data_IF_331594826100
#
_entry.id   IF_331594826100
#
_cell.length_a   1.000
_cell.length_b   1.000
_cell.length_c   1.000
_cell.angle_alpha   90.00
_cell.angle_beta   90.00
_cell.angle_gamma   90.00
#
_symmetry.space_group_name_H-M   'P 1'
#
loop_
_entity.id
_entity.type
_entity.pdbx_description
1 polymer ?
#
# COMPACT_ATOMS: atom_id res chain seq x y z
N UNK A 1 7.23 3.22 -5.59
CA UNK A 1 6.37 3.34 -4.43
C UNK A 1 6.08 1.94 -3.62
N UNK A 2 6.39 1.15 -4.24
CA UNK A 2 5.57 -0.36 -3.34
C UNK A 2 6.17 -0.61 -2.10
N UNK A 3 7.25 -0.39 -1.40
CA UNK A 3 7.63 -0.24 -0.43
C UNK A 3 6.67 0.74 0.82
N UNK A 4 6.34 1.56 -0.10
CA UNK A 4 5.77 2.86 0.99
C UNK A 4 4.76 2.05 0.98
N UNK A 5 4.03 1.44 0.27
CA UNK A 5 2.37 0.81 0.59
C UNK A 5 2.77 -0.80 1.45
N UNK A 6 3.60 -0.63 1.55
CA UNK A 6 4.27 -2.07 2.52
C UNK A 6 3.84 -1.63 4.20
N UNK A 7 4.55 -0.48 4.21
CA UNK A 7 4.84 -0.08 5.57
C UNK A 7 3.54 0.10 6.56
N UNK A 8 2.17 0.55 5.96
CA UNK A 8 0.73 0.46 6.10
C UNK A 8 0.38 -0.53 6.62
N UNK A 9 0.62 -1.46 5.91
CA UNK A 9 0.36 -2.62 5.69
C UNK A 9 0.99 -3.46 6.60
N UNK A 10 2.09 -3.20 7.03
CA UNK A 10 2.95 -3.86 8.20
C UNK A 10 2.02 -3.37 9.76
N UNK A 11 2.14 -2.17 9.74
CA UNK A 11 1.50 -1.33 10.53
C UNK A 11 -0.38 -2.12 11.37
N UNK A 12 -0.49 -2.11 9.91
CA UNK A 12 -2.44 -2.86 9.76
C UNK A 12 -2.33 -4.26 10.80
N UNK A 13 -1.69 -5.11 10.52
CA UNK A 13 -1.26 -6.55 11.30
C UNK A 13 -0.94 -6.25 11.97
N UNK A 14 0.04 -5.38 12.59
CA UNK A 14 0.15 -5.47 14.08
C UNK A 14 -1.02 -4.99 14.97
N UNK A 15 -1.57 -3.92 14.52
CA UNK A 15 -2.85 -3.54 15.00
C UNK A 15 -3.66 -4.87 15.02
N UNK A 16 -4.09 -5.64 13.86
CA UNK A 16 -5.09 -6.32 14.08
C UNK A 16 -4.74 -7.55 14.87
N UNK A 17 -3.59 -7.93 15.18
CA UNK A 17 -2.80 -9.03 15.60
C UNK A 17 -3.16 -8.25 17.67
N UNK A 18 -2.84 -7.45 17.56
CA UNK A 18 -3.45 -6.59 18.90
C UNK A 18 -5.04 -6.43 19.26
N UNK A 19 -5.45 -6.36 18.33
CA UNK A 19 -7.26 -6.35 18.49
C UNK A 19 -7.30 -7.35 18.27
N UNK A 20 -6.62 -8.65 18.15
CA UNK A 20 -7.73 -10.49 18.57
C UNK A 20 -7.03 -10.16 20.34
N UNK A 21 -5.99 -9.64 21.04
CA UNK A 21 -5.71 -9.81 22.33
C UNK A 21 -6.57 -8.80 23.68
N UNK A 22 -7.36 -8.01 22.56
CA UNK A 22 -8.12 -7.16 23.58
C UNK A 22 -9.43 -7.42 22.98
N UNK A 23 -9.77 -8.54 22.69
CA UNK A 23 -10.62 -8.93 22.32
C UNK A 23 -12.00 -8.33 23.63
N UNK A 24 -13.49 -7.90 23.51
CA UNK A 24 -14.72 -7.46 24.27
C UNK A 24 -13.97 -6.05 25.47
N UNK A 25 -12.88 -5.00 25.14
CA UNK A 25 -12.35 -4.39 25.93
C UNK A 25 -12.74 -3.48 24.51
N UNK A 26 -13.16 -2.01 24.90
CA UNK A 26 -13.40 -1.01 24.19
C UNK A 26 -11.76 -0.91 23.53
N UNK A 27 -10.45 -1.01 24.20
CA UNK A 27 -8.92 -0.73 22.93
C UNK A 27 -9.55 -2.18 22.35
N UNK A 28 -9.52 -2.92 22.10
CA UNK A 28 -9.81 -3.71 20.67
C UNK A 28 -10.79 -3.11 19.30
N UNK A 29 -11.84 -2.12 19.51
CA UNK A 29 -12.32 -1.10 18.52
C UNK A 29 -11.68 -0.30 17.85
N UNK A 30 -11.06 0.37 19.03
CA UNK A 30 -9.86 1.07 18.53
C UNK A 30 -8.67 0.64 17.70
N UNK A 31 -8.08 -0.84 18.36
CA UNK A 31 -7.10 -1.62 17.66
C UNK A 31 -7.81 -1.76 16.12
N UNK A 32 -8.93 -2.02 15.88
CA UNK A 32 -9.25 -2.27 14.56
C UNK A 32 -10.23 -1.43 13.96
N UNK A 33 -9.98 -0.04 14.28
CA UNK A 33 -10.44 1.22 13.50
C UNK A 33 -8.85 1.47 12.85
N UNK A 34 -8.02 1.66 13.55
CA UNK A 34 -6.81 1.80 13.68
C UNK A 34 -5.92 1.21 12.26
N UNK A 35 -6.31 -0.36 12.33
CA UNK A 35 -5.75 -1.19 11.43
C UNK A 35 -6.67 -1.70 10.31
N UNK A 36 -7.97 -0.73 9.90
CA UNK A 36 -8.79 0.17 9.08
C UNK A 36 -8.49 1.45 8.25
N UNK A 37 -8.00 2.15 9.31
CA UNK A 37 -7.18 3.25 8.41
C UNK A 37 -6.20 3.35 8.01
N UNK A 38 -4.79 2.46 8.75
CA UNK A 38 -3.83 2.12 7.98
C UNK A 38 -3.87 1.26 6.85
N UNK A 39 -4.62 0.52 6.52
CA UNK A 39 -5.01 -0.51 5.46
C UNK A 39 -5.60 0.70 4.18
N UNK A 40 -6.09 1.23 4.33
CA UNK A 40 -7.08 2.31 3.24
C UNK A 40 -6.06 3.53 2.94
N UNK A 41 -4.65 3.55 3.92
CA UNK A 41 -3.77 4.80 3.60
C UNK A 41 -2.96 3.68 2.65
N UNK A 42 -2.11 2.76 2.44
CA UNK A 42 -2.22 1.69 1.64
C UNK A 42 -2.80 1.72 0.59
N UNK A 43 -4.36 1.35 0.64
CA UNK A 43 -4.82 1.74 -0.95
C UNK A 43 -4.94 3.14 -1.78
N UNK A 44 -4.90 4.18 -0.80
CA UNK A 44 -4.78 5.59 -1.07
C UNK A 44 -3.17 5.92 -1.82
N UNK A 45 -2.21 5.27 -1.32
CA UNK A 45 -0.28 4.76 -2.12
C UNK A 45 -0.61 4.01 -3.30
N UNK A 46 -1.76 2.54 -2.91
CA UNK A 46 -1.90 2.13 -4.07
C UNK A 46 -2.58 2.86 -5.72
N UNK A 47 -3.75 4.02 -5.00
CA UNK A 47 -4.34 4.86 -6.48
C UNK A 47 -3.19 5.48 -6.71
N UNK A 48 -2.30 6.24 -6.10
CA UNK A 48 -1.48 7.11 -6.31
C UNK A 48 -0.37 6.06 -7.63
N UNK A 49 0.31 5.35 -6.89
CA UNK A 49 0.87 4.35 -7.85
C UNK A 49 0.63 4.04 -9.01
N UNK A 50 -1.26 3.46 -8.93
CA UNK A 50 -1.65 2.86 -10.06
C UNK A 50 -1.38 4.38 -11.36
N UNK A 51 -2.14 4.98 -10.90
CA UNK A 51 -2.13 6.27 -11.46
C UNK A 51 -1.19 7.22 -12.22
N UNK A 52 0.31 6.38 -11.40
CA UNK A 52 1.65 6.75 -12.13
C UNK A 52 2.05 5.58 -13.15
N UNK A 53 2.04 4.87 -13.03
CA UNK A 53 1.75 3.36 -13.67
C UNK A 53 0.92 3.74 -15.12
N UNK A 54 -0.32 4.47 -14.83
CA UNK A 54 -1.15 4.60 -16.05
C UNK A 54 -0.90 6.17 -16.71
N UNK A 55 0.24 6.45 -16.50
CA UNK A 55 0.47 7.90 -16.90
C UNK A 55 -0.28 9.07 -16.77
N UNK A 56 -1.27 8.52 -15.94
CA UNK A 56 -2.15 10.08 -15.24
C UNK A 56 -1.56 10.80 -14.52
N UNK A 57 -0.56 10.77 -13.83
CA UNK A 57 0.36 12.07 -13.44
C UNK A 57 1.69 11.88 -13.19
N UNK A 58 2.67 12.37 -13.05
CA UNK A 58 4.44 11.93 -12.48
C UNK A 58 4.04 11.39 -11.39
N UNK A 59 5.47 10.69 -11.01
CA UNK A 59 5.70 10.40 -9.49
C UNK A 59 6.67 11.15 -8.73
N UNK A 60 6.21 11.16 -7.72
CA UNK A 60 6.76 12.33 -6.52
C UNK A 60 8.48 12.09 -6.85
N UNK A 61 9.36 10.73 -6.51
CA UNK A 61 10.46 10.66 -6.79
C UNK A 61 11.19 10.60 -8.33
N UNK A 62 11.83 10.77 -8.50
CA UNK A 62 12.99 10.08 -9.51
C UNK A 62 13.62 8.89 -9.56
N UNK A 63 12.76 8.20 -9.81
CA UNK A 63 13.28 6.40 -9.87
C UNK A 63 14.03 6.63 -10.98
N UNK A 64 14.71 7.35 -11.80
CA UNK A 64 14.88 7.19 -12.99
C UNK A 64 16.62 7.86 -12.84
N UNK A 65 17.69 6.60 -13.10
CA UNK A 65 19.01 7.02 -13.25
C UNK A 65 19.65 7.13 -12.04
N UNK A 66 20.43 6.02 -11.83
CA UNK A 66 21.31 6.45 -10.56
C UNK A 66 22.46 6.34 -11.75
N UNK A 67 23.15 8.12 -12.10
CA UNK A 67 24.17 8.24 -12.99
C UNK A 67 25.61 7.72 -11.82
N UNK A 68 25.71 6.04 -11.94
CA UNK A 68 27.02 5.52 -11.20
C UNK A 68 28.32 7.01 -11.66
N UNK A 69 28.79 7.47 -10.86
CA UNK A 69 30.51 7.70 -10.77
C UNK A 69 31.44 7.44 -10.23
N UNK A 70 32.34 6.66 -10.93
CA UNK A 70 33.83 6.41 -10.23
C UNK A 70 34.37 5.23 -10.26
N UNK A 71 33.93 4.25 -11.24
CA UNK A 71 34.56 3.13 -11.77
C UNK A 71 34.14 2.25 -12.69
N UNK A 72 34.25 1.36 -13.94
CA UNK A 72 33.78 1.36 -14.75
C UNK A 72 31.85 1.66 -14.56
N UNK A 73 31.42 2.75 -14.51
CA UNK A 73 30.15 2.88 -13.75
C UNK A 73 29.14 2.30 -14.61
N UNK A 74 29.04 2.35 -15.73
CA UNK A 74 28.49 1.86 -17.00
C UNK A 74 28.16 0.24 -16.57
N UNK A 75 29.62 -0.72 -15.88
CA UNK A 75 28.98 -1.95 -15.57
C UNK A 75 28.18 -1.93 -14.55
N UNK A 76 28.51 -1.50 -14.05
CA UNK A 76 27.28 -1.58 -12.04
C UNK A 76 26.42 -1.12 -12.57
N UNK A 77 25.72 0.28 -12.91
CA UNK A 77 24.89 0.87 -13.56
C UNK A 77 23.81 -0.91 -14.79
N UNK A 78 24.39 -1.08 -15.73
CA UNK A 78 24.04 -1.44 -17.21
C UNK A 78 23.32 -2.72 -16.68
N UNK A 79 23.86 -3.36 -15.04
CA UNK A 79 23.57 -5.02 -14.72
C UNK A 79 22.59 -4.79 -13.44
N UNK A 80 22.47 -3.65 -13.16
CA UNK A 80 21.70 -3.39 -12.15
C UNK A 80 20.02 -3.57 -12.45
N UNK A 81 19.12 -4.54 -12.03
CA UNK A 81 17.98 -4.71 -12.59
C UNK A 81 16.77 -3.84 -11.53
N UNK A 82 17.03 -2.45 -12.06
CA UNK A 82 16.15 -1.47 -11.39
C UNK A 82 14.89 -1.65 -11.22
N UNK A 83 14.01 -1.88 -10.42
CA UNK A 83 12.68 -2.79 -10.26
C UNK A 83 11.93 -1.30 -10.41
N UNK A 84 11.30 -0.58 -11.56
CA UNK A 84 11.15 0.74 -11.79
C UNK A 84 9.72 1.06 -11.21
N UNK A 85 9.24 1.97 -10.19
CA UNK A 85 8.10 2.43 -9.87
C UNK A 85 6.75 3.67 -10.70
N UNK A 86 7.25 3.52 -12.14
CA UNK A 86 6.50 3.98 -13.15
C UNK A 86 6.18 3.02 -14.00
N UNK A 87 6.56 2.12 -14.07
CA UNK A 87 5.88 0.53 -14.94
C UNK A 87 5.41 -0.78 -14.27
N UNK A 88 4.01 -0.68 -14.46
CA UNK A 88 3.76 -2.13 -13.65
C UNK A 88 4.58 -2.99 -14.39
N UNK A 89 5.48 -4.29 -13.36
CA UNK A 89 5.44 -5.14 -13.68
C UNK A 89 5.13 -6.14 -13.93
N UNK A 90 3.97 -6.45 -13.33
CA UNK A 90 2.96 -6.83 -13.82
C UNK A 90 1.25 -6.61 -13.25
N UNK A 91 0.67 -6.85 -14.64
CA UNK A 91 -1.11 -6.45 -14.76
C UNK A 91 -2.22 -7.54 -15.13
N UNK A 92 -2.88 -7.26 -14.76
CA UNK A 92 -4.21 -8.91 -14.74
C UNK A 92 -5.33 -7.98 -15.16
N UNK A 93 -6.24 -8.23 -16.23
CA UNK A 93 -7.25 -7.86 -16.88
C UNK A 93 -7.05 -5.97 -17.02
N UNK A 94 -5.83 -5.65 -17.42
CA UNK A 94 -5.61 -4.05 -17.31
C UNK A 94 -5.32 -3.72 -16.14
N UNK A 95 -5.63 -3.76 -14.87
CA UNK A 95 -5.08 -3.37 -13.75
C UNK A 95 -3.87 -3.63 -13.07
N UNK A 96 -2.88 -2.79 -13.22
CA UNK A 96 -1.92 -3.40 -12.60
C UNK A 96 -1.75 -3.99 -10.67
N UNK A 97 -0.66 -4.37 -10.24
CA UNK A 97 0.04 -4.97 -8.68
C UNK A 97 -0.72 -3.67 -7.97
N UNK A 98 -0.51 -2.36 -7.78
CA UNK A 98 -0.52 -1.45 -7.69
C UNK A 98 -2.27 -1.39 -7.50
N UNK A 99 -3.36 -1.32 -8.64
CA UNK A 99 -4.29 -0.87 -8.63
C UNK A 99 -5.14 -2.33 -8.19
N UNK A 100 -4.50 -2.92 -8.09
CA UNK A 100 -5.45 -3.95 -6.90
C UNK A 100 -4.96 -4.18 -5.86
N UNK A 101 -3.74 -3.46 -4.96
CA UNK A 101 -3.50 -3.02 -4.03
C UNK A 101 -4.29 -1.93 -3.56
N UNK A 102 -4.33 -1.11 -4.42
CA UNK A 102 -5.70 -0.33 -4.21
C UNK A 102 -7.40 -1.01 -4.19
N UNK A 103 -7.77 -1.31 -4.72
CA UNK A 103 -8.84 -1.53 -5.04
C UNK A 103 -9.26 -2.64 -3.52
N UNK A 104 -8.69 -3.42 -3.07
CA UNK A 104 -8.52 -4.47 -2.10
C UNK A 104 -8.18 -3.53 -1.02
N UNK A 105 -7.24 -2.90 -0.47
CA UNK A 105 -6.96 -2.00 0.60
C UNK A 105 -8.44 -1.35 0.91
N UNK A 106 -8.60 -0.76 -0.04
CA UNK A 106 -9.80 0.37 0.63
C UNK A 106 -10.95 -0.31 0.19
N UNK A 107 -11.62 -1.38 -0.52
CA UNK A 107 -12.66 -1.94 -0.41
C UNK A 107 -12.61 -2.54 0.98
N UNK A 108 -11.51 -3.03 1.45
CA UNK A 108 -11.45 -4.11 2.88
C UNK A 108 -11.82 -3.10 4.25
N UNK A 109 -11.24 -1.82 3.94
CA UNK A 109 -11.03 -0.97 4.90
C UNK A 109 -12.47 0.15 4.85
N UNK A 110 -13.61 -0.02 4.12
CA UNK A 110 -14.74 0.58 3.84
C UNK A 110 -15.37 -0.53 4.71
N UNK A 111 -15.46 -1.73 4.49
CA UNK A 111 -16.19 -3.36 4.86
C UNK A 111 -16.13 -3.16 5.93
N UNK A 112 -14.72 -2.95 6.90
CA UNK A 112 -14.68 -3.06 8.63
C UNK A 112 -14.82 -1.53 9.10
N UNK A 113 -15.09 -0.58 8.89
CA UNK A 113 -16.32 0.57 8.64
C UNK A 113 -17.46 0.45 8.90
N UNK A 114 -17.99 -0.13 8.12
CA UNK A 114 -19.53 -0.69 7.94
C UNK A 114 -19.82 -1.23 9.26
N UNK A 115 -19.09 -2.50 9.09
CA UNK A 115 -19.22 -3.69 9.99
C UNK A 115 -18.91 -3.30 11.35
N UNK A 116 -17.74 -2.45 11.78
CA UNK A 116 -18.39 -1.43 13.36
C UNK A 116 -19.33 -0.85 13.55
N UNK A 117 -19.52 -0.52 12.30
CA UNK A 117 -21.01 0.76 12.52
C UNK A 117 -22.03 -0.09 12.84
N UNK A 118 -22.24 -1.54 12.37
CA UNK A 118 -22.96 -2.00 12.62
C UNK A 118 -23.45 -2.88 13.67
N UNK A 119 -22.04 -3.17 13.91
CA UNK A 119 -21.91 -3.79 15.90
C UNK A 119 -22.75 -2.75 16.58
N UNK A 120 -22.07 -1.24 16.45
CA UNK A 120 -22.11 -0.55 17.62
C UNK A 120 -24.06 0.18 17.65
N UNK A 121 -24.62 -0.44 16.54
CA UNK A 121 -25.94 0.08 16.39
C UNK A 121 -26.82 -1.05 17.18
N UNK A 122 -26.62 -2.50 17.09
CA UNK A 122 -26.95 -3.45 17.48
C UNK A 122 -26.52 -3.93 19.54
N UNK A 123 -25.81 -3.03 19.69
CA UNK A 123 -25.11 -2.82 21.16
C UNK A 123 -26.09 -2.23 21.83
#
# INVERSE_FOLDING_TARGET
MCWWQRYPHIAAIVLALLAFTMKGRGAGDMAVILAAIATGISGLIGAFHAGVEYGWWEGVTACATVAASGGNPLDAIMNAPVIRCDVAPWSLFGISLAGFNFLISLSGAVLVFALLGKSRKGA
#
